data_IF_596881327743
#
_entry.id   IF_596881327743
#
_cell.length_a   1.000
_cell.length_b   1.000
_cell.length_c   1.000
_cell.angle_alpha   90.00
_cell.angle_beta   90.00
_cell.angle_gamma   90.00
#
_symmetry.space_group_name_H-M   'P 1'
#
loop_
_entity.id
_entity.type
_entity.pdbx_description
1 polymer ?
#
# COMPACT_ATOMS: atom_id res chain seq x y z
N UNK A 1 -8.95 18.16 -4.43
CA UNK A 1 -7.76 17.90 -4.82
C UNK A 1 -7.77 16.31 -5.76
N UNK A 2 -7.10 16.02 -6.79
CA UNK A 2 -7.54 14.81 -7.18
C UNK A 2 -7.05 13.40 -6.70
N UNK A 3 -6.89 12.34 -6.40
CA UNK A 3 -6.79 11.58 -5.70
C UNK A 3 -5.82 10.90 -6.31
N UNK A 4 -5.15 11.28 -7.53
CA UNK A 4 -3.73 10.93 -8.06
C UNK A 4 -2.41 12.34 -8.00
N UNK A 5 -3.17 13.17 -7.84
CA UNK A 5 -2.00 13.82 -7.35
C UNK A 5 -1.64 13.74 -5.81
N UNK A 6 -2.29 13.54 -5.09
CA UNK A 6 -2.30 13.11 -3.88
C UNK A 6 -1.18 11.51 -3.93
N UNK A 7 -1.67 10.79 -4.58
CA UNK A 7 -0.70 9.73 -4.48
C UNK A 7 0.40 10.03 -5.55
N UNK A 8 0.93 10.77 -6.02
CA UNK A 8 1.88 11.19 -6.46
C UNK A 8 2.77 11.85 -5.83
N UNK A 9 2.19 13.30 -4.80
CA UNK A 9 2.75 14.03 -4.13
C UNK A 9 3.38 12.43 -2.60
N UNK A 10 2.11 11.24 -1.99
CA UNK A 10 3.04 10.30 -1.44
C UNK A 10 4.28 9.71 -1.58
N UNK A 11 3.86 9.64 -3.56
CA UNK A 11 5.82 9.12 -3.82
C UNK A 11 6.58 9.77 -4.08
N UNK A 12 6.37 11.19 -4.09
CA UNK A 12 7.88 12.16 -3.47
C UNK A 12 8.13 12.18 -2.87
N UNK A 13 7.13 12.43 -1.45
CA UNK A 13 7.52 12.40 0.21
C UNK A 13 8.38 11.25 0.20
N UNK A 14 7.75 9.57 -0.14
CA UNK A 14 8.64 8.47 0.00
C UNK A 14 9.96 8.61 -0.16
N UNK A 15 10.24 9.23 -1.72
CA UNK A 15 11.33 9.34 -2.01
C UNK A 15 12.57 10.06 -1.24
N UNK A 16 12.00 11.07 -0.84
CA UNK A 16 12.49 12.40 -0.20
C UNK A 16 13.02 11.38 1.40
N UNK A 17 12.58 10.08 2.04
CA UNK A 17 12.14 9.44 3.25
C UNK A 17 11.54 10.55 4.15
N UNK A 18 10.80 10.88 4.03
CA UNK A 18 9.47 11.88 4.49
C UNK A 18 8.27 11.04 4.49
N UNK A 19 8.38 10.05 5.56
CA UNK A 19 7.76 8.69 5.37
C UNK A 19 6.13 9.19 6.22
N UNK A 20 6.07 9.48 7.01
CA UNK A 20 4.83 10.23 7.93
C UNK A 20 3.97 11.23 6.97
N UNK A 21 4.28 12.19 6.10
CA UNK A 21 4.01 13.15 5.15
C UNK A 21 3.78 12.04 4.02
N UNK A 22 4.54 10.84 3.44
CA UNK A 22 4.14 9.84 2.54
C UNK A 22 2.67 9.33 2.55
N UNK A 23 2.95 8.84 4.07
CA UNK A 23 1.56 8.10 4.82
C UNK A 23 0.28 9.02 4.60
N UNK A 24 0.49 10.02 5.05
CA UNK A 24 -0.46 11.53 5.11
C UNK A 24 -1.10 11.13 3.56
N UNK A 25 -0.30 11.71 2.76
CA UNK A 25 -0.71 11.99 1.26
C UNK A 25 -1.56 10.54 0.68
N UNK A 26 -0.82 9.05 0.73
CA UNK A 26 -1.53 8.76 0.29
C UNK A 26 -2.92 8.09 0.89
N UNK A 27 -2.75 8.24 2.44
CA UNK A 27 -4.01 8.30 3.05
C UNK A 27 -5.46 8.90 2.50
N UNK A 28 -5.26 10.31 2.74
CA UNK A 28 -5.79 11.13 1.20
C UNK A 28 -6.40 10.84 0.57
N UNK A 29 -5.44 10.25 -0.71
CA UNK A 29 -5.92 9.36 -1.67
C UNK A 29 -7.11 8.39 -1.79
N UNK A 30 -6.40 7.20 -0.53
CA UNK A 30 -7.16 6.03 -0.38
C UNK A 30 -8.65 6.74 0.21
N UNK A 31 -8.75 7.37 0.88
CA UNK A 31 -9.96 7.97 1.45
C UNK A 31 -10.95 8.48 -0.24
N UNK A 32 -10.28 9.07 -1.00
CA UNK A 32 -11.45 9.60 -1.69
C UNK A 32 -11.46 8.72 -3.26
N UNK A 33 -10.45 7.70 -3.02
CA UNK A 33 -10.95 6.49 -4.43
C UNK A 33 -11.52 5.38 -3.24
N UNK A 34 -11.64 5.07 -2.15
CA UNK A 34 -12.35 4.06 -1.31
C UNK A 34 -14.38 4.83 -1.82
N UNK A 35 -14.24 6.29 -1.69
CA UNK A 35 -15.94 6.89 -1.46
C UNK A 35 -16.03 6.75 -3.34
N UNK A 36 -14.82 6.59 -3.82
CA UNK A 36 -16.08 6.15 -5.32
C UNK A 36 -16.06 4.49 -5.43
N UNK A 37 -16.95 3.57 -5.16
CA UNK A 37 -17.41 2.49 -5.11
C UNK A 37 -17.58 2.11 -6.74
N UNK A 38 -16.34 1.94 -7.77
CA UNK A 38 -16.52 1.52 -9.00
C UNK A 38 -14.66 0.50 -9.25
N UNK A 39 -14.77 -0.25 -9.83
CA UNK A 39 -13.46 -1.24 -10.36
C UNK A 39 -12.10 -0.50 -10.67
N UNK A 40 -12.28 0.44 -11.16
CA UNK A 40 -11.30 1.13 -11.64
C UNK A 40 -10.80 2.04 -10.35
N UNK A 41 -11.60 2.39 -9.18
CA UNK A 41 -11.29 3.17 -8.33
C UNK A 41 -11.08 1.70 -7.13
N UNK A 42 -11.47 0.41 -7.18
CA UNK A 42 -10.84 -0.53 -6.04
C UNK A 42 -9.29 -0.83 -6.55
N UNK A 43 -9.04 -0.71 -8.11
CA UNK A 43 -7.44 -1.34 -8.48
C UNK A 43 -6.78 0.55 -7.89
N UNK A 44 -6.88 1.10 -8.14
CA UNK A 44 -6.01 2.62 -7.47
C UNK A 44 -6.09 2.52 -6.35
N UNK A 45 -7.10 1.80 -5.32
CA UNK A 45 -7.17 1.73 -4.12
C UNK A 45 -6.20 0.86 -3.44
N UNK A 46 -6.19 -0.48 -4.13
CA UNK A 46 -5.24 -1.45 -3.91
C UNK A 46 -3.71 -0.96 -4.05
N UNK A 47 -3.53 -0.18 -4.98
CA UNK A 47 -1.87 0.61 -5.85
C UNK A 47 -1.60 1.13 -4.68
N UNK A 48 -2.64 2.29 -3.68
CA UNK A 48 -2.22 3.19 -2.73
C UNK A 48 -1.76 2.00 -1.82
N UNK A 49 -2.69 1.37 -1.31
CA UNK A 49 -2.20 0.23 0.14
C UNK A 49 -1.20 -0.51 0.13
N UNK A 50 -0.67 -0.72 -1.20
CA UNK A 50 0.63 -1.22 -1.61
C UNK A 50 1.76 -0.41 -1.18
N UNK A 51 1.70 1.13 -1.25
CA UNK A 51 2.76 2.04 -1.35
C UNK A 51 2.33 2.33 -0.03
N UNK A 52 1.63 2.72 0.74
CA UNK A 52 1.63 2.35 2.42
C UNK A 52 1.92 1.43 2.89
N UNK A 53 2.34 0.07 2.67
CA UNK A 53 2.76 -0.65 2.92
C UNK A 53 4.55 -0.61 2.81
N UNK A 54 4.78 -0.34 1.50
CA UNK A 54 6.19 -0.17 1.35
C UNK A 54 6.95 0.94 1.84
N UNK A 55 5.76 1.97 2.35
CA UNK A 55 6.32 2.96 2.92
C UNK A 55 6.94 2.81 4.51
N UNK A 56 6.05 1.85 5.28
CA UNK A 56 5.77 1.63 6.16
C UNK A 56 7.48 0.62 6.18
N UNK A 57 7.17 -0.80 5.68
CA UNK A 57 8.22 -1.49 5.45
C UNK A 57 10.03 -0.87 5.82
N UNK A 58 9.94 0.49 4.73
CA UNK A 58 11.10 1.19 4.69
C UNK A 58 11.68 2.18 6.03
N UNK A 59 10.32 2.67 6.42
CA UNK A 59 10.29 2.95 7.72
C UNK A 59 11.35 2.90 8.70
N UNK A 60 11.59 3.80 9.81
CA UNK A 60 12.14 3.61 11.26
C UNK A 60 11.57 3.34 11.93
N UNK A 61 9.90 3.12 11.84
CA UNK A 61 8.89 2.74 12.79
C UNK A 61 9.46 1.93 13.75
N UNK A 62 8.84 1.28 14.95
CA UNK A 62 8.89 0.33 15.70
C UNK A 62 8.47 -0.90 15.37
N UNK A 63 7.04 -0.34 14.84
CA UNK A 63 6.01 -1.47 14.74
C UNK A 63 6.02 -1.80 13.12
N UNK A 64 6.93 -1.35 11.80
CA UNK A 64 6.54 -1.18 10.66
C UNK A 64 6.32 -2.31 9.89
N UNK A 65 6.86 -3.51 10.62
CA UNK A 65 6.66 -5.04 9.64
C UNK A 65 4.93 -4.73 9.83
N UNK A 66 4.45 -5.08 11.22
CA UNK A 66 3.43 -5.18 11.26
C UNK A 66 2.47 -4.35 10.57
N UNK A 67 2.45 -2.87 10.83
CA UNK A 67 2.01 -2.01 9.73
C UNK A 67 1.99 -2.34 8.30
N UNK A 68 3.55 -2.47 7.95
CA UNK A 68 3.15 -2.95 6.58
C UNK A 68 2.41 -4.74 6.19
N UNK A 69 2.38 -5.22 7.18
CA UNK A 69 1.24 -6.65 6.60
C UNK A 69 0.19 -6.11 6.73
N UNK A 70 -0.58 -5.76 7.63
CA UNK A 70 -1.84 -5.03 7.50
C UNK A 70 -2.37 -4.66 6.55
N UNK A 71 -1.47 -3.34 5.95
CA UNK A 71 -1.69 -2.98 4.58
C UNK A 71 -1.24 -3.75 3.86
N UNK A 72 -0.14 -4.46 3.49
CA UNK A 72 -0.14 -5.30 2.40
C UNK A 72 -1.54 -6.55 1.99
N UNK A 73 -2.29 -6.94 3.53
CA UNK A 73 -3.40 -7.94 3.52
C UNK A 73 -4.44 -7.17 3.11
N UNK A 74 -4.87 -6.22 3.25
CA UNK A 74 -5.70 -5.06 2.79
C UNK A 74 -5.53 -4.98 1.13
N UNK A 75 -4.55 -4.75 1.09
CA UNK A 75 -4.10 -4.78 -0.49
C UNK A 75 -4.10 -5.83 -1.54
N UNK A 76 -4.38 -7.30 -0.67
CA UNK A 76 -4.85 -8.46 -1.76
C UNK A 76 -6.27 -8.48 -1.40
N UNK A 77 -6.74 -8.33 -0.33
CA UNK A 77 -8.12 -8.45 -0.25
C UNK A 77 -9.13 -7.52 -1.31
N UNK A 78 -8.40 -5.84 -1.74
CA UNK A 78 -8.62 -5.15 -2.38
C UNK A 78 -8.60 -5.71 -3.81
N UNK A 79 -7.85 -6.40 -4.41
CA UNK A 79 -7.27 -7.20 -5.67
C UNK A 79 -8.41 -8.42 -5.64
N UNK A 80 -8.60 -9.07 -4.97
CA UNK A 80 -9.82 -9.93 -4.79
C UNK A 80 -11.08 -9.66 -5.16
N UNK A 81 -11.35 -8.78 -4.49
CA UNK A 81 -12.42 -7.80 -4.71
C UNK A 81 -12.71 -7.01 -5.90
N UNK A 82 -11.78 -6.25 -6.27
CA UNK A 82 -11.73 -6.30 -8.02
C UNK A 82 -11.66 -7.39 -8.88
N UNK A 83 -11.41 -8.81 -8.64
CA UNK A 83 -12.08 -9.88 -9.58
C UNK A 83 -10.47 -9.68 -10.03
N UNK A 84 -9.33 -9.58 -9.55
CA UNK A 84 -8.03 -10.33 -10.44
C UNK A 84 -7.93 -11.36 -9.81
N UNK A 85 -7.10 -12.57 -10.74
CA UNK A 85 -6.74 -13.58 -10.76
C UNK A 85 -5.43 -13.58 -9.99
N UNK A 86 -5.42 -14.90 -9.46
CA UNK A 86 -4.27 -15.02 -8.17
C UNK A 86 -2.64 -14.98 -8.93
N UNK A 87 -2.75 -15.18 -10.29
CA UNK A 87 -1.46 -14.95 -11.03
C UNK A 87 -1.44 -13.77 -11.51
N UNK A 88 -2.23 -12.63 -11.34
CA UNK A 88 -1.90 -11.26 -11.40
C UNK A 88 -0.67 -10.78 -10.61
N UNK A 89 0.44 -10.07 -11.67
CA UNK A 89 2.26 -9.79 -11.69
C UNK A 89 1.58 -8.73 -10.01
N UNK A 90 0.47 -8.30 -9.52
CA UNK A 90 0.32 -7.32 -8.60
C UNK A 90 0.23 -7.71 -7.38
N UNK A 91 -0.38 -9.17 -7.65
CA UNK A 91 -0.87 -10.08 -6.29
C UNK A 91 0.65 -11.20 -6.25
N UNK A 92 1.33 -11.32 -6.67
CA UNK A 92 2.35 -12.19 -6.74
C UNK A 92 3.61 -11.18 -6.04
N UNK A 93 3.55 -9.75 -6.79
CA UNK A 93 4.18 -9.07 -5.90
C UNK A 93 4.14 -8.69 -4.33
N UNK A 94 2.70 -8.19 -3.91
CA UNK A 94 1.90 -8.23 -2.81
C UNK A 94 2.53 -9.14 -1.61
N UNK A 95 2.68 -10.81 -2.62
CA UNK A 95 2.70 -11.89 -1.40
C UNK A 95 4.52 -12.22 -1.30
N UNK A 96 4.82 -11.84 -2.11
CA UNK A 96 6.49 -12.18 -2.12
C UNK A 96 7.12 -10.54 -1.04
N UNK A 97 6.12 -9.59 -0.65
CA UNK A 97 6.52 -8.55 -0.06
C UNK A 97 6.30 -9.04 1.58
N UNK A 98 5.15 -9.47 1.60
CA UNK A 98 4.26 -10.21 3.05
C UNK A 98 5.10 -11.39 3.55
N UNK A 99 5.98 -12.47 2.57
CA UNK A 99 6.75 -13.33 2.68
C UNK A 99 8.26 -12.94 3.28
N UNK A 100 8.74 -11.95 2.36
CA UNK A 100 10.11 -10.71 3.03
C UNK A 100 9.72 -10.75 4.26
N UNK A 101 8.42 -9.55 4.45
CA UNK A 101 8.40 -8.72 5.84
C UNK A 101 8.72 -10.26 6.98
N UNK A 102 7.73 -11.09 6.63
CA UNK A 102 7.37 -12.14 7.71
C UNK A 102 8.29 -12.97 8.40
N UNK A 103 9.25 -13.20 7.26
CA UNK A 103 11.15 -13.43 6.90
C UNK A 103 11.87 -12.34 8.00
N UNK A 104 11.68 -11.17 7.70
CA UNK A 104 12.72 -9.99 8.57
C UNK A 104 12.10 -10.09 9.70
N UNK A 105 10.62 -10.42 10.58
CA UNK A 105 10.60 -9.98 11.69
C UNK A 105 11.16 -11.47 12.63
N UNK A 106 10.81 -12.55 11.93
CA UNK A 106 11.05 -13.84 12.77
C UNK A 106 12.46 -13.91 12.88
N UNK A 107 13.22 -12.87 12.27
CA UNK A 107 14.95 -12.92 12.42
C UNK A 107 15.51 -11.58 13.52
N UNK A 108 14.25 -11.40 14.49
CA UNK A 108 14.61 -10.14 15.30
C UNK A 108 14.79 -10.32 16.21
#
# INVERSE_FOLDING_TARGET
>A
KTSDTLHNLGLVYKNLKEYQKAIDMYTEALEIRQAKANGDSCLKSADTLYNIAIVYANSNFDDKYDRALEKFQQCLETYHDAGLADDHPSIQNTTQWITWATKRMAKK
#
